data_IF_401605580254
#
_entry.id   IF_401605580254
#
_cell.length_a   1.000
_cell.length_b   1.000
_cell.length_c   1.000
_cell.angle_alpha   90.00
_cell.angle_beta   90.00
_cell.angle_gamma   90.00
#
_symmetry.space_group_name_H-M   'P 1'
#
loop_
_entity.id
_entity.type
_entity.pdbx_description
1 polymer ?
#
# COMPACT_ATOMS: atom_id res chain seq x y z
N UNK A 1 -16.62 86.39 -12.86
CA UNK A 1 -16.32 85.42 -13.45
C UNK A 1 -15.03 84.61 -12.59
N UNK A 2 -14.38 85.29 -11.79
CA UNK A 2 -13.28 84.90 -10.84
C UNK A 2 -13.75 84.62 -9.98
N UNK A 3 -14.49 85.01 -9.12
CA UNK A 3 -15.29 84.10 -7.67
C UNK A 3 -16.02 82.59 -8.05
N UNK A 4 -16.28 82.36 -9.39
CA UNK A 4 -16.98 80.84 -9.94
C UNK A 4 -15.51 79.85 -10.12
N UNK A 5 -14.74 80.89 -11.00
CA UNK A 5 -13.26 79.91 -11.45
C UNK A 5 -12.63 79.25 -9.51
N UNK A 6 -12.62 80.21 -8.42
CA UNK A 6 -12.44 80.31 -7.49
C UNK A 6 -13.20 79.07 -6.52
N UNK A 7 -14.36 79.17 -7.35
CA UNK A 7 -15.08 78.10 -5.68
C UNK A 7 -14.91 76.91 -6.93
N UNK A 8 -15.09 76.53 -8.12
CA UNK A 8 -14.28 75.52 -8.64
C UNK A 8 -13.58 74.95 -8.44
N UNK A 9 -12.06 75.54 -8.34
CA UNK A 9 -11.22 75.39 -7.72
C UNK A 9 -10.61 74.54 -6.38
N UNK A 10 -11.64 75.08 -5.68
CA UNK A 10 -11.54 75.11 -4.14
C UNK A 10 -13.17 73.61 -4.51
N UNK A 11 -13.55 73.53 -4.95
CA UNK A 11 -14.58 71.74 -5.18
C UNK A 11 -13.64 70.79 -5.76
N UNK A 12 -12.30 71.51 -6.70
CA UNK A 12 -11.83 70.42 -6.70
C UNK A 12 -10.80 69.67 -6.07
N UNK A 13 -10.26 70.51 -5.22
CA UNK A 13 -8.96 70.39 -4.23
C UNK A 13 -9.80 69.91 -3.16
N UNK A 14 -11.02 69.70 -2.79
CA UNK A 14 -11.63 69.21 -1.97
C UNK A 14 -12.24 67.72 -2.43
N UNK A 15 -12.59 67.96 -3.47
CA UNK A 15 -12.67 66.16 -3.89
C UNK A 15 -11.27 65.46 -3.84
N UNK A 16 -10.49 66.05 -4.59
CA UNK A 16 -8.95 65.45 -4.82
C UNK A 16 -8.27 65.01 -3.12
N UNK A 17 -8.54 66.21 -2.36
CA UNK A 17 -8.95 65.48 -0.46
C UNK A 17 -9.19 64.34 -0.03
N UNK A 18 -10.76 64.35 -0.86
CA UNK A 18 -11.54 63.20 -0.28
C UNK A 18 -10.84 62.25 -0.94
N UNK A 19 -10.40 61.99 -2.30
CA UNK A 19 -9.83 60.54 -2.74
C UNK A 19 -8.86 60.59 -1.91
N UNK A 20 -7.47 61.30 -2.00
CA UNK A 20 -6.34 60.69 -0.44
C UNK A 20 -6.42 60.67 0.08
N UNK A 21 -7.66 60.93 0.95
CA UNK A 21 -8.00 60.54 2.50
C UNK A 21 -8.73 59.16 2.30
N UNK A 22 -9.63 58.95 1.29
CA UNK A 22 -9.95 57.82 0.84
C UNK A 22 -8.58 56.51 1.07
N UNK A 23 -8.27 56.73 0.28
CA UNK A 23 -7.09 56.13 -0.18
C UNK A 23 -6.23 55.74 0.65
N UNK A 24 -5.92 57.03 1.26
CA UNK A 24 -5.35 56.96 2.72
C UNK A 24 -5.62 55.87 4.06
N UNK A 25 -7.13 55.89 4.08
CA UNK A 25 -7.84 55.13 4.83
C UNK A 25 -8.29 53.26 4.38
N UNK A 26 -8.00 53.49 3.07
CA UNK A 26 -8.00 51.68 2.52
C UNK A 26 -6.60 51.41 2.69
N UNK A 27 -5.91 51.98 2.70
CA UNK A 27 -4.20 51.47 2.55
C UNK A 27 -3.93 51.29 4.58
N UNK A 28 -4.60 52.11 5.28
CA UNK A 28 -4.45 51.54 6.83
C UNK A 28 -5.56 50.70 7.17
N UNK A 29 -5.69 50.40 6.09
CA UNK A 29 -6.94 49.20 6.72
C UNK A 29 -6.68 47.56 5.61
N UNK A 30 -5.81 47.68 5.00
CA UNK A 30 -5.33 46.52 4.73
C UNK A 30 -3.70 45.91 5.25
N UNK A 31 -4.71 44.59 6.25
CA UNK A 31 -3.20 44.15 6.56
C UNK A 31 -2.31 43.57 5.55
N UNK A 32 -1.14 43.66 5.76
CA UNK A 32 0.03 43.33 4.91
C UNK A 32 0.71 41.77 5.71
N UNK A 33 -0.05 41.28 6.58
CA UNK A 33 0.98 39.98 7.35
C UNK A 33 -0.41 39.01 6.85
N UNK A 34 0.08 38.13 7.45
CA UNK A 34 -0.86 36.81 6.89
C UNK A 34 -1.04 36.03 8.23
N UNK A 35 -1.96 35.32 8.41
CA UNK A 35 -1.98 34.56 9.44
C UNK A 35 -1.14 34.10 9.80
N UNK A 36 -0.98 33.42 11.31
CA UNK A 36 -0.19 33.04 11.98
C UNK A 36 -0.99 31.44 12.58
N UNK A 37 -0.02 30.28 13.04
CA UNK A 37 -0.56 29.25 13.80
C UNK A 37 0.18 29.43 14.57
N UNK A 38 -0.92 28.37 15.83
CA UNK A 38 -0.02 28.26 16.96
C UNK A 38 -0.77 26.23 16.98
N UNK A 39 0.88 25.60 17.66
CA UNK A 39 0.10 24.00 17.37
C UNK A 39 0.65 23.67 18.62
N UNK A 40 -0.45 23.36 19.64
CA UNK A 40 0.08 22.45 20.90
C UNK A 40 1.20 20.73 20.91
N UNK A 41 1.03 20.50 19.70
CA UNK A 41 2.47 19.39 19.37
C UNK A 41 3.20 19.27 17.91
N UNK A 42 3.94 19.34 17.92
CA UNK A 42 4.63 19.06 16.73
C UNK A 42 4.33 17.23 15.74
N UNK A 43 4.59 17.09 16.49
CA UNK A 43 3.89 15.19 16.23
C UNK A 43 2.23 15.21 16.61
N UNK A 44 1.95 14.02 15.69
CA UNK A 44 0.75 13.66 15.70
C UNK A 44 0.72 12.02 15.99
N UNK A 45 0.19 11.30 16.79
CA UNK A 45 0.19 10.37 16.71
C UNK A 45 -1.32 9.89 15.86
N UNK A 46 -1.60 8.86 14.86
CA UNK A 46 -3.13 8.46 14.77
C UNK A 46 -2.97 7.12 14.59
N UNK A 47 -4.14 6.15 14.19
CA UNK A 47 -4.37 5.01 13.58
C UNK A 47 -5.00 5.70 11.79
N UNK A 48 -4.42 4.34 10.71
CA UNK A 48 -4.86 4.77 9.52
C UNK A 48 -6.22 4.56 9.51
N UNK A 49 -7.30 4.59 10.61
CA UNK A 49 -8.80 4.07 10.45
C UNK A 49 -8.91 5.45 11.05
N UNK A 50 -8.43 7.02 11.78
CA UNK A 50 -8.77 7.96 12.22
C UNK A 50 -9.05 9.02 11.41
N UNK A 51 -10.82 9.63 10.95
CA UNK A 51 -11.13 10.23 10.45
C UNK A 51 -9.80 11.71 10.17
N UNK A 52 -9.72 11.99 8.98
CA UNK A 52 -8.90 13.36 8.33
C UNK A 52 -9.18 13.97 9.42
N UNK A 53 -10.52 14.74 10.28
CA UNK A 53 -10.54 15.86 10.59
C UNK A 53 -9.73 15.46 12.10
N UNK A 54 -9.32 15.03 12.16
CA UNK A 54 -8.38 14.92 13.56
C UNK A 54 -7.13 15.28 13.24
N UNK A 55 -6.60 15.20 12.39
CA UNK A 55 -5.31 16.00 11.23
C UNK A 55 -5.64 17.63 12.11
N UNK A 56 -6.87 18.41 12.10
CA UNK A 56 -6.86 19.76 12.30
C UNK A 56 -7.05 19.62 14.20
N UNK A 57 -6.79 18.80 15.01
CA UNK A 57 -7.09 18.99 16.22
C UNK A 57 -5.44 19.65 16.19
N UNK A 58 -5.56 20.59 17.85
CA UNK A 58 -4.74 21.37 18.75
C UNK A 58 -4.01 21.91 17.66
N UNK A 59 -4.31 22.57 16.67
CA UNK A 59 -3.86 23.56 15.80
C UNK A 59 -5.02 24.93 15.97
N UNK A 60 -4.28 25.86 15.78
CA UNK A 60 -5.35 27.63 15.70
C UNK A 60 -4.79 28.38 14.67
N UNK A 61 -5.42 29.22 13.76
CA UNK A 61 -4.85 30.28 13.16
C UNK A 61 -5.30 31.34 14.03
N UNK A 62 -4.42 32.52 13.88
CA UNK A 62 -4.89 33.97 14.19
C UNK A 62 -4.49 34.96 13.36
N UNK A 63 -4.88 35.73 13.10
CA UNK A 63 -4.75 36.77 12.28
C UNK A 63 -5.07 38.12 13.12
N UNK A 64 -3.92 39.73 12.53
CA UNK A 64 -4.01 40.72 13.33
C UNK A 64 -5.36 41.37 12.80
N UNK A 65 -5.61 41.47 12.08
CA UNK A 65 -6.99 42.26 11.41
C UNK A 65 -8.33 41.55 11.88
N UNK A 66 -8.05 40.32 11.40
CA UNK A 66 -9.17 39.27 11.20
C UNK A 66 -9.80 38.65 12.60
N UNK A 67 -8.53 38.51 13.50
CA UNK A 67 -8.16 37.55 14.89
C UNK A 67 -8.43 36.02 14.81
N UNK A 68 -9.38 35.45 15.12
CA UNK A 68 -9.10 34.14 14.90
C UNK A 68 -10.15 33.42 13.89
N UNK A 69 -8.98 32.96 12.69
CA UNK A 69 -9.28 32.41 11.21
C UNK A 69 -8.82 30.33 11.22
N UNK A 70 -8.97 30.28 12.41
CA UNK A 70 -8.97 28.74 12.86
C UNK A 70 -10.04 27.98 11.76
N UNK A 71 -11.00 28.48 11.52
CA UNK A 71 -11.72 27.84 10.58
C UNK A 71 -11.29 28.01 9.05
N UNK A 72 -10.71 28.70 8.78
CA UNK A 72 -10.11 28.76 7.59
C UNK A 72 -8.75 27.79 6.80
N UNK A 73 -8.51 26.76 8.35
CA UNK A 73 -7.31 26.04 8.06
C UNK A 73 -7.58 24.64 7.18
N UNK A 74 -6.84 24.29 6.49
CA UNK A 74 -7.16 23.01 5.20
C UNK A 74 -5.85 22.33 5.69
N UNK A 75 -5.81 21.10 5.24
CA UNK A 75 -4.57 20.36 5.08
C UNK A 75 -4.67 20.26 3.35
N UNK A 76 -3.14 21.02 2.94
CA UNK A 76 -2.72 21.14 1.80
C UNK A 76 -2.20 20.12 0.99
N UNK A 77 -1.32 19.16 2.17
CA UNK A 77 -0.70 17.83 0.90
C UNK A 77 0.15 17.07 2.47
N UNK A 78 -0.44 15.95 2.69
CA UNK A 78 0.85 15.03 2.90
C UNK A 78 1.97 14.23 1.99
N UNK A 79 2.63 14.54 3.24
CA UNK A 79 4.26 13.39 1.73
C UNK A 79 4.18 12.21 1.88
N UNK A 80 4.97 11.94 1.17
CA UNK A 80 5.32 10.30 1.05
C UNK A 80 5.83 9.75 2.66
N UNK A 81 5.55 8.72 2.90
CA UNK A 81 6.32 7.65 4.31
C UNK A 81 7.65 8.24 4.04
N UNK A 82 8.47 8.12 5.06
CA UNK A 82 9.35 8.42 5.61
C UNK A 82 9.75 7.45 7.31
N UNK A 83 10.80 8.10 7.49
CA UNK A 83 11.70 6.54 9.01
C UNK A 83 10.13 6.62 9.77
N UNK A 84 9.88 5.50 10.27
CA UNK A 84 8.87 4.71 11.47
C UNK A 84 7.75 5.26 11.11
N UNK A 85 7.15 5.22 9.54
CA UNK A 85 5.94 5.50 9.77
C UNK A 85 5.43 6.76 9.44
N UNK A 86 6.02 7.83 9.10
CA UNK A 86 5.95 9.07 9.62
C UNK A 86 5.46 9.87 7.91
N UNK A 87 5.10 11.24 8.06
CA UNK A 87 4.64 11.92 7.32
C UNK A 87 4.83 13.30 7.49
N UNK A 88 4.91 14.19 6.44
CA UNK A 88 4.19 15.60 7.31
C UNK A 88 3.11 15.96 6.32
N UNK A 89 2.52 16.41 7.51
CA UNK A 89 1.45 17.38 6.80
C UNK A 89 1.38 18.93 6.79
N UNK A 90 0.87 19.68 5.99
CA UNK A 90 1.32 20.62 5.34
C UNK A 90 0.17 21.52 5.43
N UNK A 91 -0.30 22.33 6.24
CA UNK A 91 -1.40 23.04 6.73
C UNK A 91 -1.63 24.33 5.90
N UNK A 92 -2.37 25.30 5.39
CA UNK A 92 -2.43 26.34 5.10
C UNK A 92 -3.90 27.13 5.87
N UNK A 93 -3.51 28.76 6.28
CA UNK A 93 -4.32 29.30 6.45
C UNK A 93 -4.42 30.82 5.55
N UNK A 94 -6.09 31.24 5.66
CA UNK A 94 -5.79 32.32 4.75
C UNK A 94 -6.79 32.95 5.92
N UNK A 95 -6.38 34.80 5.51
CA UNK A 95 -7.53 35.25 6.05
C UNK A 95 -8.34 36.28 5.03
N UNK A 96 -8.89 37.34 5.64
CA UNK A 96 -10.02 38.06 4.51
C UNK A 96 -9.44 38.39 2.89
N UNK A 97 -8.33 39.00 3.18
CA UNK A 97 -7.27 39.63 2.06
C UNK A 97 -6.57 38.17 1.44
N UNK A 98 -7.23 37.37 1.71
CA UNK A 98 -6.22 36.24 0.61
C UNK A 98 -4.45 35.96 1.38
N UNK A 99 -4.34 36.47 1.90
CA UNK A 99 -3.13 36.07 2.62
C UNK A 99 -3.03 34.64 3.10
N UNK A 100 -2.17 33.81 2.83
CA UNK A 100 -1.67 32.57 2.45
C UNK A 100 -0.13 32.03 3.85
N UNK A 101 -0.49 31.61 5.05
CA UNK A 101 0.08 31.01 5.71
C UNK A 101 0.58 29.62 5.98
N UNK A 102 1.55 29.01 5.55
CA UNK A 102 1.76 27.27 6.18
C UNK A 102 2.27 27.31 7.37
N UNK A 103 2.22 25.89 7.72
CA UNK A 103 2.70 25.60 8.58
C UNK A 103 2.63 23.56 8.54
N UNK A 104 3.82 23.35 8.90
CA UNK A 104 4.15 21.48 8.72
C UNK A 104 3.85 21.01 10.20
N UNK A 105 3.11 19.88 10.22
CA UNK A 105 3.76 18.67 11.52
C UNK A 105 3.98 17.25 10.98
N UNK A 106 4.90 16.61 11.74
CA UNK A 106 5.11 15.80 11.81
C UNK A 106 3.71 14.76 12.48
N UNK A 107 3.29 13.59 11.04
CA UNK A 107 2.25 12.53 11.39
C UNK A 107 2.84 11.34 11.50
N UNK A 108 2.89 10.03 12.15
CA UNK A 108 3.22 9.14 12.50
C UNK A 108 1.93 8.29 12.78
N UNK A 109 1.69 7.33 11.82
CA UNK A 109 0.43 6.13 11.71
C UNK A 109 1.73 5.27 13.02
N UNK A 110 0.28 4.66 14.01
CA UNK A 110 0.44 3.61 14.95
C UNK A 110 0.51 2.56 14.48
N UNK A 111 -0.14 1.81 13.10
CA UNK A 111 -0.73 0.99 13.19
C UNK A 111 -0.51 0.70 11.62
N UNK A 112 0.29 1.34 10.88
CA UNK A 112 0.59 1.51 9.82
C UNK A 112 1.18 -0.32 9.38
N UNK A 113 1.11 -0.97 8.52
CA UNK A 113 1.90 -2.05 7.76
C UNK A 113 1.88 -1.94 6.04
N UNK A 114 3.17 -2.09 5.68
CA UNK A 114 3.35 -2.12 4.36
C UNK A 114 2.57 -2.78 3.61
N UNK A 115 2.17 -2.60 2.02
CA UNK A 115 1.52 -3.75 1.24
C UNK A 115 2.47 -5.10 1.33
N UNK A 116 0.93 -5.89 1.13
CA UNK A 116 1.56 -7.18 1.46
C UNK A 116 0.91 -8.11 0.35
N UNK A 117 1.55 -8.80 -0.21
CA UNK A 117 1.08 -9.65 -1.18
C UNK A 117 0.31 -10.63 -0.98
N UNK A 118 0.16 -11.65 -1.74
CA UNK A 118 -0.63 -12.86 -1.48
C UNK A 118 -0.57 -13.68 -3.16
N UNK A 119 -0.38 -14.96 -2.45
CA UNK A 119 -0.77 -15.86 -4.22
C UNK A 119 -1.99 -16.71 -3.44
N UNK A 120 -2.89 -16.43 -4.92
CA UNK A 120 -3.80 -17.78 -4.71
C UNK A 120 -3.88 -18.80 -4.72
N UNK A 121 -2.40 -18.88 -5.96
CA UNK A 121 -2.40 -20.55 -6.61
C UNK A 121 -0.61 -20.38 -6.62
N UNK A 122 -0.40 -21.64 -7.53
CA UNK A 122 0.92 -22.22 -7.37
C UNK A 122 1.32 -21.15 -8.68
N UNK A 123 3.03 -20.82 -8.61
CA UNK A 123 3.89 -20.80 -9.71
C UNK A 123 4.53 -21.63 -10.30
N UNK A 124 4.47 -22.92 -10.40
CA UNK A 124 4.41 -24.01 -11.19
C UNK A 124 3.65 -24.39 -12.36
N UNK A 125 3.98 -24.20 -13.65
CA UNK A 125 2.73 -24.17 -14.15
C UNK A 125 3.76 -25.39 -15.63
N UNK A 126 2.32 -26.68 -16.13
CA UNK A 126 3.09 -27.48 -17.22
C UNK A 126 3.30 -26.71 -18.39
N UNK A 127 4.42 -27.28 -19.06
CA UNK A 127 4.47 -26.78 -20.27
C UNK A 127 3.30 -26.63 -21.55
N UNK A 128 3.75 -25.46 -21.91
CA UNK A 128 2.33 -25.25 -22.79
C UNK A 128 1.17 -24.81 -22.21
N UNK A 129 1.01 -25.14 -21.01
CA UNK A 129 -0.36 -24.24 -20.39
C UNK A 129 -0.48 -22.95 -20.17
N UNK A 130 -1.55 -22.09 -20.21
CA UNK A 130 -1.96 -20.95 -20.36
C UNK A 130 -1.62 -20.29 -18.92
N UNK A 131 -0.63 -19.72 -18.62
CA UNK A 131 -0.10 -18.58 -17.58
C UNK A 131 -0.79 -17.44 -17.52
N UNK A 132 -1.63 -17.11 -16.20
CA UNK A 132 -2.62 -16.21 -16.07
C UNK A 132 -1.75 -15.96 -14.37
N UNK A 133 -0.64 -15.11 -14.15
CA UNK A 133 -0.08 -14.95 -13.55
C UNK A 133 -0.59 -13.63 -12.67
N UNK A 134 -1.33 -12.54 -13.25
CA UNK A 134 -2.00 -11.41 -13.00
C UNK A 134 -3.14 -12.22 -11.78
N UNK A 135 -3.96 -13.28 -12.33
CA UNK A 135 -5.17 -13.61 -11.57
C UNK A 135 -4.33 -14.55 -10.13
N UNK A 136 -3.03 -14.68 -10.14
CA UNK A 136 -2.83 -15.44 -8.73
C UNK A 136 -2.63 -14.30 -7.91
N UNK A 137 -1.97 -13.51 -8.18
CA UNK A 137 -1.34 -12.69 -7.70
C UNK A 137 -2.22 -11.53 -7.09
N UNK A 138 -2.36 -11.09 -5.24
CA UNK A 138 -3.15 -10.09 -4.71
C UNK A 138 -1.98 -9.08 -4.01
N UNK A 139 -2.47 -7.96 -3.97
CA UNK A 139 -2.02 -6.88 -2.92
C UNK A 139 -3.01 -6.11 -2.15
N UNK A 140 -2.75 -6.36 -0.70
CA UNK A 140 -3.15 -5.53 0.54
C UNK A 140 -2.97 -4.61 1.02
N UNK A 141 -3.55 -3.25 1.00
CA UNK A 141 -2.43 -1.94 1.77
C UNK A 141 -3.23 -1.34 2.69
N UNK A 142 -2.96 -1.02 3.81
CA UNK A 142 -3.99 -0.54 4.64
C UNK A 142 -4.19 0.73 4.99
N UNK A 143 -3.81 1.16 3.39
CA UNK A 143 -4.14 3.04 3.26
C UNK A 143 -5.06 2.46 2.08
N UNK A 144 -4.65 2.07 1.31
CA UNK A 144 -5.05 1.95 -0.40
C UNK A 144 -6.27 1.05 -0.49
N UNK A 145 -6.29 -0.01 0.40
CA UNK A 145 -7.11 -1.07 0.09
C UNK A 145 -6.44 -2.24 -0.90
N UNK A 146 -7.34 -2.47 -1.42
CA UNK A 146 -6.88 -3.65 -2.74
C UNK A 146 -6.09 -3.11 -3.76
N UNK A 147 -4.65 -3.20 -3.98
CA UNK A 147 -3.62 -2.60 -4.92
C UNK A 147 -3.13 -3.78 -5.98
N UNK A 148 -4.15 -5.26 -5.99
CA UNK A 148 -3.45 -6.00 -6.78
C UNK A 148 -3.61 -5.92 -8.03
N UNK A 149 -4.45 -4.68 -8.91
CA UNK A 149 -4.55 -4.73 -10.17
C UNK A 149 -3.26 -3.01 -10.51
N UNK A 150 -2.19 -2.61 -9.47
CA UNK A 150 -1.39 -1.92 -9.64
C UNK A 150 -0.06 -2.82 -9.52
N UNK A 151 0.02 -4.00 -9.13
CA UNK A 151 1.19 -4.69 -9.30
C UNK A 151 1.53 -4.83 -10.36
N UNK A 152 3.16 -4.32 -10.47
CA UNK A 152 4.58 -4.64 -12.02
C UNK A 152 4.87 -5.68 -11.87
N UNK A 153 5.17 -5.96 -12.97
CA UNK A 153 6.12 -7.13 -12.96
C UNK A 153 7.75 -6.87 -13.58
N UNK A 154 8.09 -6.49 -12.94
CA UNK A 154 9.90 -6.09 -13.22
C UNK A 154 10.60 -7.88 -13.75
N UNK A 155 10.69 -8.10 -14.97
CA UNK A 155 11.66 -9.48 -15.58
C UNK A 155 12.91 -8.90 -16.55
N UNK A 156 13.75 -9.70 -16.55
CA UNK A 156 14.66 -9.38 -17.05
C UNK A 156 14.64 -10.60 -19.18
N UNK A 157 13.73 -11.25 -18.87
CA UNK A 157 13.71 -12.45 -19.55
C UNK A 157 11.53 -12.91 -19.34
N UNK A 158 11.16 -12.59 -20.65
CA UNK A 158 9.81 -12.92 -21.04
C UNK A 158 9.90 -14.85 -20.81
N UNK A 159 8.68 -15.08 -19.63
CA UNK A 159 8.69 -16.56 -19.39
C UNK A 159 8.32 -16.86 -20.81
N UNK A 160 8.92 -18.23 -21.50
CA UNK A 160 8.50 -18.74 -22.25
C UNK A 160 7.88 -20.50 -21.91
N UNK A 161 6.36 -20.32 -21.88
CA UNK A 161 5.97 -21.42 -21.34
C UNK A 161 5.58 -22.36 -22.00
N UNK A 162 6.26 -23.07 -22.95
CA UNK A 162 6.49 -23.99 -23.95
C UNK A 162 8.45 -24.36 -23.19
N UNK A 163 8.68 -23.82 -22.55
CA UNK A 163 9.93 -24.05 -22.57
C UNK A 163 10.41 -24.26 -20.75
N UNK A 164 10.48 -26.17 -20.70
CA UNK A 164 10.66 -26.44 -19.09
C UNK A 164 12.23 -25.22 -18.59
N UNK A 165 11.75 -24.79 -16.88
CA UNK A 165 13.18 -23.90 -16.70
C UNK A 165 12.02 -23.05 -15.30
N UNK A 166 13.29 -22.74 -14.88
CA UNK A 166 12.92 -21.89 -13.63
C UNK A 166 13.05 -19.91 -14.37
N UNK A 167 12.57 -19.27 -13.72
CA UNK A 167 12.17 -17.95 -14.71
C UNK A 167 12.46 -16.78 -12.98
N UNK A 168 12.94 -16.23 -13.00
CA UNK A 168 13.27 -14.92 -11.80
C UNK A 168 12.25 -14.01 -12.34
N UNK A 169 11.72 -13.29 -11.47
CA UNK A 169 10.21 -12.27 -11.34
C UNK A 169 10.27 -11.68 -9.99
N UNK A 170 10.39 -10.31 -10.39
CA UNK A 170 9.94 -10.11 -9.42
C UNK A 170 9.17 -8.65 -9.00
N UNK A 171 8.01 -9.11 -8.36
CA UNK A 171 6.55 -8.11 -8.56
C UNK A 171 7.07 -7.14 -7.18
N UNK A 172 6.43 -5.80 -8.02
CA UNK A 172 6.71 -4.45 -7.31
C UNK A 172 5.17 -3.92 -7.48
N UNK A 173 4.51 -3.17 -6.10
CA UNK A 173 3.60 -2.65 -5.82
C UNK A 173 4.32 -1.24 -5.14
N UNK A 174 3.69 -0.04 -5.22
CA UNK A 174 3.70 1.07 -4.70
C UNK A 174 2.14 1.46 -4.21
N UNK A 175 2.15 2.03 -3.05
CA UNK A 175 0.96 2.66 -2.28
C UNK A 175 0.77 4.10 -2.34
N UNK A 176 -0.21 4.72 -2.54
CA UNK A 176 0.13 6.17 -2.04
C UNK A 176 0.60 6.92 -1.67
N UNK A 177 0.88 6.64 -0.32
CA UNK A 177 1.19 6.84 0.36
C UNK A 177 3.23 6.83 -0.19
N UNK A 178 3.62 5.97 -1.07
CA UNK A 178 5.03 5.93 -1.52
C UNK A 178 5.85 4.88 -1.12
N UNK A 179 4.99 3.84 0.27
CA UNK A 179 5.52 2.95 0.25
C UNK A 179 5.69 1.96 -0.89
N UNK A 180 7.15 1.36 -1.09
CA UNK A 180 7.37 0.50 -2.42
C UNK A 180 7.42 -0.94 -1.74
N UNK A 181 6.89 -1.99 -2.03
CA UNK A 181 7.37 -3.21 -1.77
C UNK A 181 7.31 -4.15 -3.09
N UNK A 182 8.62 -5.02 -2.87
CA UNK A 182 8.84 -5.88 -3.74
C UNK A 182 8.79 -7.88 -3.32
N UNK A 183 8.20 -8.62 -4.31
CA UNK A 183 8.53 -9.82 -4.38
C UNK A 183 9.15 -10.75 -4.91
N UNK A 184 10.11 -10.91 -4.77
CA UNK A 184 11.17 -11.70 -5.90
C UNK A 184 10.31 -13.47 -5.33
N UNK A 185 10.59 -13.34 -6.74
CA UNK A 185 9.75 -15.39 -6.53
C UNK A 185 9.68 -15.58 -8.09
N UNK A 186 10.24 -17.13 -7.88
CA UNK A 186 11.07 -17.82 -9.00
C UNK A 186 9.16 -18.50 -9.89
N UNK A 187 9.01 -18.30 -11.15
CA UNK A 187 7.92 -18.81 -12.09
C UNK A 187 8.71 -20.22 -12.52
N UNK A 188 8.02 -21.59 -11.94
CA UNK A 188 9.16 -22.51 -12.66
C UNK A 188 7.78 -23.27 -13.92
N UNK A 189 7.98 -23.52 -15.16
CA UNK A 189 7.55 -24.34 -15.99
C UNK A 189 8.01 -26.13 -15.98
N UNK A 190 7.45 -26.70 -16.18
CA UNK A 190 7.86 -28.36 -15.77
C UNK A 190 7.30 -29.01 -17.23
N UNK A 191 7.62 -30.30 -17.30
CA UNK A 191 7.27 -31.33 -18.35
C UNK A 191 6.08 -31.91 -17.47
N UNK A 192 5.10 -32.27 -17.56
CA UNK A 192 3.98 -33.24 -16.93
C UNK A 192 4.20 -34.07 -17.52
N UNK A 193 4.10 -35.30 -16.69
CA UNK A 193 4.57 -36.90 -17.06
C UNK A 193 2.83 -37.94 -16.62
N UNK A 194 2.74 -38.55 -17.22
CA UNK A 194 1.24 -39.58 -17.17
C UNK A 194 1.12 -39.90 -15.95
N UNK A 195 1.59 -40.05 -14.77
CA UNK A 195 1.59 -40.48 -13.03
C UNK A 195 1.64 -39.01 -12.61
N UNK A 196 1.79 -37.74 -12.80
CA UNK A 196 1.31 -36.50 -12.05
C UNK A 196 0.10 -36.79 -11.33
N UNK A 197 0.46 -36.25 -9.93
CA UNK A 197 -0.66 -35.63 -9.03
C UNK A 197 -0.48 -34.10 -8.90
N UNK A 198 -1.49 -33.60 -8.70
CA UNK A 198 -1.56 -31.85 -8.34
C UNK A 198 -1.82 -32.26 -6.64
N UNK A 199 -0.48 -31.00 -5.92
CA UNK A 199 -0.92 -30.98 -4.89
C UNK A 199 -1.56 -29.33 -4.60
N UNK A 200 -2.18 -29.62 -4.08
CA UNK A 200 -2.73 -28.46 -3.44
C UNK A 200 -2.66 -28.05 -2.05
N UNK A 201 -2.25 -26.37 -1.55
CA UNK A 201 -2.18 -25.79 -0.67
C UNK A 201 -3.20 -24.88 -0.94
N UNK A 202 -3.39 -24.46 0.99
CA UNK A 202 -4.19 -23.71 1.13
C UNK A 202 -3.94 -22.05 0.96
N UNK A 203 -2.86 -22.02 1.19
CA UNK A 203 -1.98 -20.62 0.91
C UNK A 203 -0.66 -20.59 0.07
N UNK A 204 -0.30 -20.19 -0.73
CA UNK A 204 0.90 -20.36 -1.86
C UNK A 204 1.96 -18.86 -0.94
N UNK A 205 1.73 -18.16 -0.22
CA UNK A 205 2.50 -17.03 0.05
C UNK A 205 2.92 -16.53 1.45
N UNK A 206 2.92 -17.38 2.83
CA UNK A 206 3.25 -16.99 3.95
C UNK A 206 3.65 -15.95 4.39
N UNK A 207 3.37 -15.32 5.54
CA UNK A 207 4.77 -14.00 6.20
C UNK A 207 4.99 -14.72 7.33
N UNK A 208 6.23 -14.75 7.87
CA UNK A 208 6.64 -14.80 8.81
C UNK A 208 7.69 -13.91 10.08
N UNK A 209 7.43 -13.86 11.00
CA UNK A 209 8.35 -12.65 12.03
C UNK A 209 9.58 -13.22 12.59
N UNK A 210 10.26 -13.85 11.79
CA UNK A 210 11.54 -14.60 12.64
C UNK A 210 11.00 -16.03 13.08
N UNK A 211 10.06 -16.40 12.98
CA UNK A 211 9.41 -17.68 13.71
C UNK A 211 9.41 -18.97 12.68
N UNK A 212 9.29 -20.36 13.15
CA UNK A 212 9.40 -21.24 12.32
C UNK A 212 8.05 -21.72 11.98
N UNK A 213 7.52 -22.33 10.80
CA UNK A 213 6.59 -22.37 10.20
C UNK A 213 6.11 -23.71 9.80
N UNK A 214 5.36 -24.19 10.33
CA UNK A 214 4.78 -25.63 10.02
C UNK A 214 4.18 -25.87 8.50
N UNK A 215 4.66 -25.93 7.86
CA UNK A 215 4.40 -26.31 6.23
C UNK A 215 3.16 -27.23 6.25
N UNK A 216 3.50 -28.58 6.99
CA UNK A 216 2.15 -29.32 6.93
C UNK A 216 0.86 -28.79 7.29
N UNK A 217 0.96 -27.48 7.85
CA UNK A 217 -0.57 -27.00 8.33
C UNK A 217 -1.05 -26.41 6.49
N UNK A 218 -0.29 -26.16 5.99
CA UNK A 218 -0.65 -25.65 4.42
C UNK A 218 -1.27 -26.80 3.36
N UNK A 219 -1.05 -28.23 3.87
CA UNK A 219 -1.27 -28.95 2.93
C UNK A 219 -3.31 -28.81 3.00
N UNK A 220 -3.49 -28.79 1.93
CA UNK A 220 -4.75 -28.82 1.34
C UNK A 220 -5.66 -30.16 1.21
N UNK A 221 -5.46 -30.49 0.20
CA UNK A 221 -5.26 -31.68 -0.99
C UNK A 221 -4.31 -32.65 -1.82
N UNK A 222 -4.54 -33.63 -1.95
CA UNK A 222 -4.10 -34.17 -3.47
C UNK A 222 -4.85 -34.53 -4.78
N UNK A 223 -4.56 -34.23 -6.00
CA UNK A 223 -5.60 -34.45 -6.97
C UNK A 223 -5.05 -35.46 -8.34
N UNK A 224 -5.76 -36.51 -8.25
CA UNK A 224 -5.41 -37.27 -8.82
C UNK A 224 -6.45 -37.61 -10.14
N UNK A 225 -6.40 -37.01 -11.37
CA UNK A 225 -7.08 -36.96 -12.21
C UNK A 225 -8.36 -35.97 -12.12
N UNK A 226 -9.86 -36.57 -11.93
CA UNK A 226 -10.88 -35.77 -11.28
C UNK A 226 -11.18 -36.46 -9.82
N UNK A 227 -10.24 -37.13 -9.38
CA UNK A 227 -10.55 -37.57 -7.84
C UNK A 227 -9.54 -36.57 -7.01
N UNK A 228 -10.48 -35.56 -6.06
CA UNK A 228 -9.21 -34.97 -5.11
C UNK A 228 -9.71 -35.72 -3.85
N UNK A 229 -8.07 -35.75 -3.03
CA UNK A 229 -8.28 -36.41 -1.31
C UNK A 229 -7.84 -35.21 -0.82
N UNK A 230 -8.54 -35.44 0.61
CA UNK A 230 -8.44 -33.66 1.71
C UNK A 230 -7.63 -34.84 2.79
N UNK A 231 -6.59 -33.57 2.75
CA UNK A 231 -5.09 -34.20 4.17
C UNK A 231 -6.21 -33.69 5.38
N UNK A 232 -7.35 -32.83 5.69
CA UNK A 232 -7.90 -32.43 6.41
C UNK A 232 -9.41 -32.04 6.39
N UNK A 233 -10.32 -31.86 6.93
CA UNK A 233 -11.98 -31.46 7.07
C UNK A 233 -12.99 -32.34 6.27
N UNK A 234 -14.01 -31.88 6.58
CA UNK A 234 -15.14 -33.14 6.18
C UNK A 234 -15.00 -33.57 4.93
N UNK A 235 -15.04 -34.77 4.72
CA UNK A 235 -14.93 -35.60 3.57
C UNK A 235 -16.19 -36.67 3.82
N UNK A 236 -16.54 -37.03 2.89
CA UNK A 236 -17.52 -37.82 2.28
C UNK A 236 -17.45 -38.96 2.86
N UNK A 237 -16.09 -39.66 2.74
CA UNK A 237 -15.67 -40.79 3.60
C UNK A 237 -14.02 -40.79 3.86
N UNK A 238 -14.02 -41.57 5.10
CA UNK A 238 -12.74 -42.59 5.05
C UNK A 238 -11.75 -42.44 4.03
N UNK A 239 -12.07 -43.13 3.07
CA UNK A 239 -11.50 -43.03 2.05
C UNK A 239 -10.89 -42.22 1.09
N UNK A 240 -11.53 -41.20 0.99
CA UNK A 240 -11.25 -39.68 0.60
C UNK A 240 -10.34 -39.06 1.52
N UNK A 241 -9.87 -39.56 2.71
CA UNK A 241 -9.02 -38.97 3.31
C UNK A 241 -7.25 -39.61 3.47
N UNK A 242 -6.09 -38.80 3.24
CA UNK A 242 -5.21 -38.82 3.30
C UNK A 242 -4.05 -38.50 4.41
N UNK A 243 -2.89 -39.44 4.71
CA UNK A 243 -2.22 -39.06 5.54
C UNK A 243 -0.69 -38.08 5.25
N UNK A 244 -1.08 -36.91 6.04
CA UNK A 244 0.34 -35.74 5.40
C UNK A 244 1.21 -36.52 5.85
N UNK A 245 1.74 -36.99 6.30
CA UNK A 245 3.23 -37.63 6.41
C UNK A 245 3.85 -38.24 5.09
N UNK A 246 2.63 -38.63 4.21
CA UNK A 246 3.01 -38.95 2.78
C UNK A 246 3.70 -37.93 2.01
N UNK A 247 3.48 -37.06 2.28
CA UNK A 247 4.15 -35.36 2.07
C UNK A 247 5.51 -35.32 2.63
N UNK A 248 6.26 -35.44 1.54
CA UNK A 248 8.01 -34.63 2.30
C UNK A 248 7.79 -33.48 1.58
N UNK A 249 8.64 -31.97 2.77
CA UNK A 249 8.61 -30.72 2.13
C UNK A 249 10.28 -30.31 2.63
N UNK A 250 10.66 -30.11 1.50
CA UNK A 250 12.11 -29.26 1.50
C UNK A 250 12.25 -27.77 1.32
N UNK A 251 12.20 -27.54 2.68
CA UNK A 251 11.93 -25.99 3.38
C UNK A 251 13.26 -25.49 4.01
N UNK A 252 14.71 -24.73 3.00
CA UNK A 252 15.85 -23.96 2.89
C UNK A 252 15.86 -22.60 3.49
N UNK A 253 14.28 -22.39 4.36
CA UNK A 253 14.31 -21.12 4.81
C UNK A 253 14.72 -20.58 6.00
N UNK A 254 15.76 -19.17 6.03
CA UNK A 254 16.62 -18.91 6.99
C UNK A 254 15.58 -18.01 7.81
N UNK A 255 14.85 -18.57 8.75
CA UNK A 255 13.99 -17.13 9.80
C UNK A 255 14.79 -16.39 10.40
N UNK A 256 16.20 -16.05 10.86
CA UNK A 256 17.19 -14.77 11.38
C UNK A 256 17.18 -13.65 9.82
N UNK A 257 16.85 -14.10 8.43
CA UNK A 257 17.30 -13.09 7.62
C UNK A 257 15.96 -12.97 6.94
N UNK A 258 15.68 -11.35 6.70
CA UNK A 258 14.69 -11.55 6.00
C UNK A 258 14.79 -11.96 4.75
N UNK A 259 13.92 -12.06 3.75
CA UNK A 259 14.05 -12.38 2.33
C UNK A 259 12.43 -13.45 1.91
N UNK A 260 12.81 -13.69 0.83
CA UNK A 260 11.69 -14.44 0.05
C UNK A 260 12.31 -15.71 -0.13
N UNK A 261 11.81 -16.75 0.52
CA UNK A 261 12.31 -18.30 0.02
C UNK A 261 11.03 -19.49 -0.32
N UNK A 262 11.84 -20.12 -1.26
CA UNK A 262 10.81 -21.00 -1.96
C UNK A 262 11.07 -22.12 -0.82
N UNK A 263 9.61 -23.26 -0.52
CA UNK A 263 9.27 -23.96 -0.38
C UNK A 263 8.42 -25.12 -0.88
N UNK A 264 9.14 -26.28 -1.29
CA UNK A 264 8.90 -27.38 -2.23
C UNK A 264 8.01 -28.56 -1.10
N UNK A 265 7.24 -28.99 -1.93
CA UNK A 265 5.83 -30.28 -1.09
C UNK A 265 6.38 -31.09 -2.42
N UNK A 266 6.55 -32.63 -1.80
CA UNK A 266 6.90 -33.65 -2.71
C UNK A 266 5.87 -34.36 -1.87
N UNK A 267 4.78 -35.56 -2.82
CA UNK A 267 4.26 -36.69 -2.60
C UNK A 267 4.46 -37.56 -3.86
N UNK A 268 4.68 -38.74 -3.69
CA UNK A 268 5.28 -40.11 -3.56
C UNK A 268 4.12 -40.92 -3.20
N UNK A 269 3.96 -41.74 -4.18
CA UNK A 269 2.89 -43.12 -3.50
C UNK A 269 3.19 -44.18 -4.49
N UNK A 270 3.57 -45.56 -3.88
CA UNK A 270 3.36 -46.43 -5.05
C UNK A 270 1.86 -47.59 -4.92
N UNK A 271 0.99 -47.35 -5.87
CA UNK A 271 -0.11 -48.48 -5.80
C UNK A 271 0.31 -50.21 -6.61
N UNK A 272 0.89 -50.92 -6.49
CA UNK A 272 1.27 -52.10 -6.95
C UNK A 272 2.78 -51.65 -7.97
N UNK A 273 2.61 -51.52 -9.10
CA UNK A 273 3.43 -51.44 -10.17
C UNK A 273 3.52 -49.88 -10.89
N UNK A 274 2.18 -49.31 -10.07
CA UNK A 274 2.26 -48.08 -10.34
C UNK A 274 2.73 -47.22 -9.34
N UNK A 275 3.89 -45.98 -9.73
CA UNK A 275 4.13 -44.64 -9.17
C UNK A 275 3.62 -43.62 -9.53
N UNK A 276 2.98 -42.99 -8.47
CA UNK A 276 2.52 -41.71 -8.92
C UNK A 276 3.67 -41.09 -7.95
N UNK A 277 3.70 -39.31 -8.65
CA UNK A 277 4.52 -38.45 -7.93
C UNK A 277 3.69 -36.84 -7.85
N UNK A 278 3.84 -35.97 -7.47
CA UNK A 278 3.51 -34.51 -6.86
C UNK A 278 4.46 -33.90 -6.96
N UNK A 279 5.08 -32.61 -7.03
CA UNK A 279 5.66 -31.33 -6.76
C UNK A 279 5.04 -30.10 -6.66
N UNK A 280 4.57 -29.34 -5.36
CA UNK A 280 4.41 -28.32 -5.43
C UNK A 280 5.08 -27.28 -4.33
N UNK A 281 4.68 -26.05 -4.59
CA UNK A 281 5.56 -24.82 -4.01
C UNK A 281 4.65 -23.53 -3.71
N UNK A 282 5.67 -23.19 -2.27
CA UNK A 282 5.01 -21.71 -1.98
C UNK A 282 6.14 -21.18 -1.53
N UNK A 283 5.60 -20.27 -0.98
CA UNK A 283 6.86 -19.09 -0.47
C UNK A 283 6.90 -18.80 1.32
N UNK A 284 7.70 -18.65 1.60
CA UNK A 284 7.80 -17.94 2.62
C UNK A 284 8.77 -16.55 2.81
N UNK A 285 7.77 -15.47 3.44
CA UNK A 285 8.48 -14.25 3.04
C UNK A 285 9.10 -13.63 4.95
N UNK A 286 10.18 -13.59 5.18
CA UNK A 286 10.88 -13.33 6.46
C UNK A 286 11.05 -11.54 5.99
N UNK A 287 10.30 -11.85 7.39
CA UNK A 287 10.63 -10.17 7.98
C UNK A 287 11.40 -9.63 9.09
#
# INVERSE_FOLDING_TARGET
MQKLRKLWYALVALALISIIAYQAYQMMKEDSSGPYFSSNNDLITLSIADPEAVLLEGITAKDKKDGDVTDSILVEKLSGLYDDNKRTVTYVAFDSDNHITKMERELQYSDYVSPRFSLSGSLRFRAGETINIDKIIGVKDCIDGDLSNKVKILMDTTINNRLPGVYDVVYEVTNSAGDTQKLPVQVEIYESNRNEIDINLKEYLVYSDGKAVNYKNYLKSVKSGNIEYFFEGVVDSEEDAISKDRVTVDAKVNYKVPGVYPVYFYYENWRGSVYTQGTEMMYVVVQ
#
